data_IF_208829001180
#
_entry.id   IF_208829001180
#
_cell.length_a   1.000
_cell.length_b   1.000
_cell.length_c   1.000
_cell.angle_alpha   90.00
_cell.angle_beta   90.00
_cell.angle_gamma   90.00
#
_symmetry.space_group_name_H-M   'P 1'
#
loop_
_entity.id
_entity.type
_entity.pdbx_description
1 polymer ?
#
# COMPACT_ATOMS: atom_id res chain seq x y z
N UNK A 1 11.67 -7.29 32.50
CA UNK A 1 11.43 -7.34 31.01
C UNK A 1 10.35 -8.52 30.83
N UNK A 2 9.44 -8.32 30.44
CA UNK A 2 8.15 -9.25 29.38
C UNK A 2 8.81 -9.04 28.18
N UNK A 3 8.86 -10.44 27.95
CA UNK A 3 9.51 -10.93 26.47
C UNK A 3 8.01 -11.36 26.05
N UNK A 4 7.28 -10.25 25.56
CA UNK A 4 5.93 -10.52 24.60
C UNK A 4 6.26 -11.68 23.37
N UNK A 5 5.84 -12.59 24.19
CA UNK A 5 5.47 -14.08 23.05
C UNK A 5 5.09 -14.05 21.66
N UNK A 6 5.96 -13.84 21.06
CA UNK A 6 4.94 -13.79 19.44
C UNK A 6 3.85 -14.45 19.57
N UNK A 7 2.79 -14.45 19.12
CA UNK A 7 1.40 -15.25 18.43
C UNK A 7 1.54 -15.64 17.51
N UNK A 8 1.66 -17.48 16.95
CA UNK A 8 1.58 -18.01 16.40
C UNK A 8 0.42 -17.87 15.02
N UNK A 9 0.68 -17.78 13.96
CA UNK A 9 -0.54 -17.50 13.13
C UNK A 9 0.01 -18.65 11.71
N UNK A 10 -0.85 -19.05 11.25
CA UNK A 10 -0.61 -19.71 9.69
C UNK A 10 -0.35 -18.60 8.88
N UNK A 11 0.34 -18.98 7.49
CA UNK A 11 0.67 -17.93 6.28
C UNK A 11 -0.90 -17.66 5.69
N UNK A 12 -1.58 -18.38 5.61
CA UNK A 12 -2.97 -17.86 5.29
C UNK A 12 -3.62 -16.64 5.89
N UNK A 13 -3.59 -17.13 7.76
CA UNK A 13 -4.41 -16.24 8.58
C UNK A 13 -3.45 -14.74 8.81
N UNK A 14 -2.14 -14.98 8.52
CA UNK A 14 -1.07 -13.51 8.16
C UNK A 14 -1.55 -12.73 7.28
N UNK A 15 -1.73 -13.61 6.18
CA UNK A 15 -2.03 -12.85 4.64
C UNK A 15 -3.33 -12.24 5.10
N UNK A 16 -4.26 -12.89 5.32
CA UNK A 16 -5.76 -12.27 5.40
C UNK A 16 -5.74 -11.35 6.17
N UNK A 17 -5.07 -10.89 7.33
CA UNK A 17 -5.17 -9.76 8.05
C UNK A 17 -4.43 -8.67 7.47
N UNK A 18 -2.76 -8.78 6.94
CA UNK A 18 -2.20 -8.50 6.06
C UNK A 18 -2.99 -7.65 4.96
N UNK A 19 -3.46 -8.27 3.91
CA UNK A 19 -4.88 -8.20 3.00
C UNK A 19 -5.97 -7.01 3.60
N UNK A 20 -6.74 -7.70 4.47
CA UNK A 20 -7.74 -6.89 4.85
C UNK A 20 -7.07 -5.43 5.29
N UNK A 21 -6.26 -5.00 6.04
CA UNK A 21 -5.52 -4.14 6.94
C UNK A 21 -5.27 -3.35 5.19
N UNK A 22 -4.12 -3.91 3.96
CA UNK A 22 -4.04 -2.97 2.81
C UNK A 22 -5.64 -2.46 1.65
N UNK A 23 -6.84 -3.42 1.88
CA UNK A 23 -8.18 -2.72 1.06
C UNK A 23 -8.78 -1.78 2.49
N UNK A 24 -8.44 -1.62 3.79
CA UNK A 24 -9.15 -1.16 4.64
C UNK A 24 -9.02 0.52 4.10
N UNK A 25 -10.08 1.28 4.75
CA UNK A 25 -10.15 2.85 3.82
C UNK A 25 -10.49 3.82 4.97
N UNK A 26 -10.49 2.94 6.21
CA UNK A 26 -11.07 3.67 7.25
C UNK A 26 -9.83 4.90 7.40
N UNK A 27 -8.73 4.31 7.64
CA UNK A 27 -7.59 5.66 7.71
C UNK A 27 -7.05 6.88 6.42
N UNK A 28 -7.53 6.17 5.58
CA UNK A 28 -6.98 6.75 4.40
C UNK A 28 -8.89 8.35 4.49
N UNK A 29 -9.70 7.37 4.62
CA UNK A 29 -11.00 9.09 4.86
C UNK A 29 -10.43 9.73 5.75
N UNK A 30 -9.81 9.82 6.99
CA UNK A 30 -9.22 10.38 8.43
C UNK A 30 -8.01 11.56 7.36
N UNK A 31 -7.49 10.46 6.62
CA UNK A 31 -6.22 11.40 5.88
C UNK A 31 -6.84 12.60 4.95
N UNK A 32 -7.83 12.10 4.50
CA UNK A 32 -8.53 13.00 3.19
C UNK A 32 -9.38 13.90 4.17
N UNK A 33 -9.75 13.66 5.06
CA UNK A 33 -11.20 14.66 6.14
C UNK A 33 -10.19 15.92 6.86
N UNK A 34 -8.94 15.53 6.80
CA UNK A 34 -7.76 16.04 7.15
C UNK A 34 -7.08 17.45 5.91
N UNK A 35 -7.44 17.07 5.24
CA UNK A 35 -6.61 18.05 4.06
C UNK A 35 -7.75 19.61 4.23
N UNK A 36 -6.97 20.70 3.62
CA UNK A 36 -7.60 21.88 3.68
C UNK A 36 -8.40 22.05 2.18
N UNK A 37 -9.68 22.57 2.35
CA UNK A 37 -10.75 22.40 1.66
C UNK A 37 -10.53 23.33 0.49
N UNK A 38 -9.61 24.42 0.92
CA UNK A 38 -9.46 25.40 -0.44
C UNK A 38 -8.22 25.42 -1.52
N UNK A 39 -8.11 24.16 -1.19
CA UNK A 39 -6.51 23.99 -2.27
C UNK A 39 -6.66 23.30 -3.69
N UNK A 40 -8.18 23.05 -4.01
CA UNK A 40 -8.88 22.41 -5.39
C UNK A 40 -8.30 20.90 -5.23
N UNK A 41 -8.04 20.70 -4.42
CA UNK A 41 -7.25 19.03 -4.48
C UNK A 41 -8.67 17.99 -4.83
N UNK A 42 -8.19 17.13 -6.08
CA UNK A 42 -9.22 16.26 -6.43
C UNK A 42 -9.21 15.30 -5.48
N UNK A 43 -10.17 15.19 -4.13
CA UNK A 43 -10.35 14.31 -3.45
C UNK A 43 -10.39 12.48 -3.38
N UNK A 44 -11.74 12.61 -5.15
CA UNK A 44 -11.77 11.32 -5.37
C UNK A 44 -10.60 10.79 -6.30
N UNK A 45 -9.89 11.29 -6.56
CA UNK A 45 -8.06 10.76 -7.36
C UNK A 45 -7.53 10.56 -6.49
N UNK A 46 -7.52 11.54 -5.00
CA UNK A 46 -6.43 11.11 -4.33
C UNK A 46 -6.74 9.89 -3.51
N UNK A 47 -7.78 9.66 -3.12
CA UNK A 47 -8.51 8.81 -2.21
C UNK A 47 -7.81 7.50 -3.43
N UNK A 48 -8.60 7.01 -4.57
CA UNK A 48 -7.96 5.99 -5.55
C UNK A 48 -6.68 5.59 -5.20
N UNK A 49 -5.96 6.97 -5.97
CA UNK A 49 -4.49 7.05 -5.48
C UNK A 49 -3.68 6.50 -4.51
N UNK A 50 -4.30 6.86 -3.04
CA UNK A 50 -4.13 6.31 -2.03
C UNK A 50 -4.08 4.81 -1.74
N UNK A 51 -5.07 4.49 -2.18
CA UNK A 51 -5.86 3.18 -1.99
C UNK A 51 -4.57 2.05 -2.91
N UNK A 52 -4.08 2.60 -4.02
CA UNK A 52 -3.32 1.98 -4.29
C UNK A 52 -1.72 1.71 -3.71
N UNK A 53 -1.39 3.34 -3.14
CA UNK A 53 0.17 3.16 -2.85
C UNK A 53 -0.41 2.04 -1.58
N UNK A 54 -1.61 2.27 -0.69
CA UNK A 54 -1.59 1.59 0.47
C UNK A 54 -1.32 0.33 0.08
N UNK A 55 -1.84 -0.61 -0.75
CA UNK A 55 -1.50 -2.16 -1.28
C UNK A 55 -0.50 -1.93 -1.61
N UNK A 56 0.34 -1.16 -2.43
CA UNK A 56 1.79 -1.44 -2.71
C UNK A 56 2.81 -1.22 -1.85
N UNK A 57 2.58 -0.44 -0.91
CA UNK A 57 3.25 -0.42 0.59
C UNK A 57 3.17 -1.12 1.27
N UNK A 58 2.17 -2.28 1.21
CA UNK A 58 1.95 -3.44 2.17
C UNK A 58 3.01 -4.75 1.58
N UNK A 59 2.53 -4.61 0.61
CA UNK A 59 3.22 -6.25 -0.58
C UNK A 59 4.58 -5.92 -0.54
N UNK A 60 4.97 -4.44 -0.47
CA UNK A 60 6.48 -4.16 -0.71
C UNK A 60 6.99 -4.21 1.07
N UNK A 61 6.34 -3.70 1.71
CA UNK A 61 6.98 -3.71 3.24
C UNK A 61 7.23 -5.11 3.50
N UNK A 62 6.17 -6.02 3.39
CA UNK A 62 6.53 -7.95 3.58
C UNK A 62 7.74 -8.30 3.17
N UNK A 63 8.07 -7.58 1.77
CA UNK A 63 9.12 -8.05 0.92
C UNK A 63 10.58 -7.52 1.69
N UNK A 64 10.76 -6.40 2.38
CA UNK A 64 11.69 -5.98 3.18
C UNK A 64 11.85 -6.06 4.42
N UNK A 65 10.70 -6.36 5.13
CA UNK A 65 10.98 -7.05 6.75
C UNK A 65 10.88 -7.90 7.16
N UNK A 66 11.02 -8.99 5.83
CA UNK A 66 10.89 -10.54 5.83
C UNK A 66 12.07 -10.92 5.65
N UNK A 67 13.14 -10.36 5.04
CA UNK A 67 14.27 -10.45 4.45
C UNK A 67 14.95 -11.40 5.36
N UNK A 68 15.55 -12.52 4.42
CA UNK A 68 16.07 -13.65 5.37
C UNK A 68 15.59 -14.66 5.85
N UNK A 69 13.89 -14.47 6.11
CA UNK A 69 12.91 -15.59 6.52
C UNK A 69 12.77 -16.66 5.71
N UNK A 70 12.26 -18.04 6.00
CA UNK A 70 12.29 -19.15 5.42
C UNK A 70 10.22 -18.60 5.12
N UNK A 71 9.89 -18.35 5.11
CA UNK A 71 8.40 -18.09 5.08
C UNK A 71 8.23 -16.14 3.89
N UNK A 72 9.24 -16.27 3.84
CA UNK A 72 9.10 -14.31 2.94
C UNK A 72 8.12 -14.90 1.82
N UNK A 73 8.03 -15.92 1.17
CA UNK A 73 8.69 -16.19 -0.27
C UNK A 73 6.58 -16.50 -0.18
N UNK A 74 6.41 -17.47 0.63
CA UNK A 74 5.41 -18.46 0.65
C UNK A 74 4.26 -17.19 1.32
N UNK A 75 4.46 -16.48 2.23
CA UNK A 75 3.67 -15.19 2.21
C UNK A 75 3.23 -13.84 1.48
N UNK A 76 4.88 -13.84 0.27
CA UNK A 76 4.41 -12.24 -0.03
C UNK A 76 3.76 -13.08 -1.44
N UNK A 77 3.68 -14.39 -1.85
CA UNK A 77 3.08 -15.03 -2.63
C UNK A 77 1.69 -15.03 -2.39
N UNK A 78 1.04 -15.41 -1.33
CA UNK A 78 -0.32 -15.34 -0.51
C UNK A 78 -1.44 -14.20 -1.05
N UNK A 79 -0.01 -13.11 -0.38
CA UNK A 79 -0.76 -12.15 -0.24
C UNK A 79 -1.19 -11.73 -1.88
N UNK A 80 -0.28 -11.63 -2.52
CA UNK A 80 -0.55 -10.92 -4.13
C UNK A 80 -1.64 -11.94 -4.75
N UNK A 81 -1.63 -13.23 -4.34
CA UNK A 81 -2.85 -14.24 -5.01
C UNK A 81 -3.86 -13.27 -4.54
N UNK A 82 -4.20 -12.95 -3.13
CA UNK A 82 -4.93 -12.61 -2.76
C UNK A 82 -5.89 -10.94 -2.92
N UNK A 83 -4.64 -10.28 -3.25
CA UNK A 83 -4.78 -8.75 -3.97
C UNK A 83 -5.07 -9.02 -5.50
N UNK A 84 -4.70 -10.87 -6.33
CA UNK A 84 -5.26 -10.34 -7.80
C UNK A 84 -6.36 -10.66 -7.32
N UNK A 85 -6.94 -11.77 -6.51
CA UNK A 85 -8.34 -12.30 -6.54
C UNK A 85 -9.28 -10.91 -6.28
N UNK A 86 -8.85 -10.56 -4.99
CA UNK A 86 -9.88 -8.70 -5.37
C UNK A 86 -9.93 -7.99 -6.28
N UNK A 87 -8.87 -8.01 -6.77
CA UNK A 87 -8.58 -6.85 -8.17
C UNK A 87 -9.89 -7.46 -9.63
N UNK A 88 -9.86 -8.55 -9.54
CA UNK A 88 -11.10 -9.98 -10.70
C UNK A 88 -11.97 -8.81 -9.85
N UNK A 89 -12.55 -9.10 -8.61
CA UNK A 89 -13.81 -8.40 -8.19
C UNK A 89 -13.95 -6.65 -8.39
N UNK A 90 -13.30 -6.09 -8.06
CA UNK A 90 -13.27 -4.63 -8.71
C UNK A 90 -13.72 -4.84 -10.07
N UNK A 91 -12.83 -5.09 -10.90
CA UNK A 91 -12.67 -5.29 -12.35
C UNK A 91 -13.84 -5.76 -12.84
N UNK A 92 -14.63 -6.86 -12.37
CA UNK A 92 -16.12 -7.85 -12.35
C UNK A 92 -17.31 -6.22 -12.74
N UNK A 93 -17.29 -6.07 -11.28
CA UNK A 93 -18.24 -4.92 -10.67
C UNK A 93 -18.01 -3.74 -11.56
N UNK A 94 -16.96 -3.26 -11.67
CA UNK A 94 -16.92 -1.91 -12.85
C UNK A 94 -17.25 -1.94 -14.02
N UNK A 95 -16.98 -3.49 -14.79
CA UNK A 95 -17.41 -3.67 -15.92
C UNK A 95 -19.09 -3.62 -15.91
N UNK A 96 -19.35 -4.43 -15.00
CA UNK A 96 -21.41 -4.37 -14.63
C UNK A 96 -22.26 -2.73 -14.55
N UNK A 97 -21.15 -2.53 -13.60
CA UNK A 97 -21.56 -1.15 -13.46
C UNK A 97 -21.60 0.41 -14.11
N UNK A 98 -20.32 0.18 -15.06
CA UNK A 98 -20.01 1.76 -15.93
C UNK A 98 -19.89 0.85 -16.98
N UNK A 99 -19.78 0.06 -16.99
CA UNK A 99 -19.56 -0.94 -18.78
C UNK A 99 -18.09 -0.84 -19.16
N UNK A 100 -17.02 -0.72 -18.57
CA UNK A 100 -15.51 0.15 -18.87
C UNK A 100 -15.24 -1.03 -18.22
N UNK A 101 -14.57 -2.14 -19.11
CA UNK A 101 -13.51 -2.90 -19.03
C UNK A 101 -12.29 -2.20 -18.15
N UNK A 102 -11.82 -2.54 -17.16
CA UNK A 102 -10.76 -1.89 -16.31
C UNK A 102 -10.27 -3.24 -15.97
N UNK A 103 -9.08 -3.37 -16.21
CA UNK A 103 -8.02 -4.19 -15.38
C UNK A 103 -7.54 -3.60 -14.05
N UNK A 104 -7.96 -3.47 -12.71
CA UNK A 104 -7.15 -2.90 -11.23
C UNK A 104 -6.20 -3.62 -11.38
N UNK A 105 -5.78 -5.08 -11.70
CA UNK A 105 -4.48 -5.73 -10.92
C UNK A 105 -3.13 -5.18 -12.23
N UNK A 106 -4.03 -5.10 -12.85
CA UNK A 106 -3.08 -4.28 -14.41
C UNK A 106 -2.37 -2.67 -13.77
N UNK A 107 -3.17 -2.57 -13.41
CA UNK A 107 -3.03 -0.91 -12.84
C UNK A 107 -2.30 -1.00 -11.49
N UNK A 108 -2.18 -1.80 -10.83
CA UNK A 108 -1.86 -1.79 -9.35
C UNK A 108 0.05 -2.25 -9.40
N UNK A 109 -0.33 -3.02 -11.37
CA UNK A 109 1.55 -3.64 -11.10
C UNK A 109 2.15 -2.18 -11.68
N UNK A 110 1.70 -1.41 -13.08
CA UNK A 110 2.16 -0.44 -13.17
C UNK A 110 2.45 0.32 -12.50
N UNK A 111 1.84 0.55 -10.85
CA UNK A 111 2.23 1.36 -9.87
C UNK A 111 3.12 1.31 -9.43
N UNK A 112 3.18 -0.31 -8.94
CA UNK A 112 4.12 -1.14 -8.45
C UNK A 112 5.73 -0.51 -9.03
N UNK A 113 5.56 -0.83 -9.95
CA UNK A 113 6.96 -0.72 -11.37
C UNK A 113 7.53 0.51 -11.15
N UNK A 114 6.54 1.60 -11.27
CA UNK A 114 6.24 2.88 -10.86
C UNK A 114 7.25 3.21 -9.58
N UNK A 115 7.04 3.30 -8.32
CA UNK A 115 7.08 3.21 -7.21
C UNK A 115 8.65 2.79 -6.72
N UNK A 116 8.69 1.68 -7.40
CA UNK A 116 10.22 0.65 -7.48
C UNK A 116 11.05 1.10 -7.86
N UNK A 117 11.02 1.53 -9.18
CA UNK A 117 12.07 2.66 -9.70
C UNK A 117 11.89 3.95 -9.15
N UNK A 118 11.11 4.00 -8.57
CA UNK A 118 11.35 5.73 -8.04
C UNK A 118 12.52 5.59 -6.62
N UNK A 119 11.77 4.61 -6.13
CA UNK A 119 12.98 4.43 -5.02
C UNK A 119 14.61 3.77 -5.02
N UNK A 120 14.82 3.37 -6.58
CA UNK A 120 15.48 2.75 -7.14
C UNK A 120 16.20 3.72 -6.97
N UNK A 121 15.87 5.04 -8.01
CA UNK A 121 16.31 6.34 -8.13
C UNK A 121 16.69 7.16 -6.70
N UNK A 122 16.12 6.77 -5.54
CA UNK A 122 16.70 7.64 -4.29
C UNK A 122 17.83 7.87 -4.01
N UNK A 123 19.13 6.84 -4.32
CA UNK A 123 20.42 6.07 -3.74
C UNK A 123 20.36 6.05 -2.33
N UNK A 124 21.30 5.20 -1.85
CA UNK A 124 21.20 4.69 -0.58
C UNK A 124 20.63 5.49 0.74
N UNK A 125 20.97 7.00 0.49
CA UNK A 125 20.52 7.78 1.73
C UNK A 125 19.17 8.93 1.66
N UNK A 126 18.65 8.17 0.78
CA UNK A 126 17.46 9.03 0.33
C UNK A 126 16.85 8.26 1.68
N UNK A 127 15.85 9.44 2.09
CA UNK A 127 14.56 9.39 2.76
C UNK A 127 13.38 8.29 1.74
N UNK A 128 13.04 6.92 1.99
CA UNK A 128 11.91 6.48 0.89
C UNK A 128 10.72 7.13 0.54
N UNK A 129 10.43 7.74 1.77
CA UNK A 129 8.89 8.29 1.89
C UNK A 129 8.46 9.48 0.89
N UNK A 130 9.96 10.29 1.18
CA UNK A 130 10.13 11.93 0.77
C UNK A 130 10.01 11.27 -0.98
N UNK A 131 10.52 10.48 -1.53
CA UNK A 131 10.60 10.18 -3.07
C UNK A 131 8.71 9.71 -3.52
N UNK A 132 8.44 8.80 -2.49
CA UNK A 132 7.26 8.28 -2.46
C UNK A 132 6.17 9.12 -2.53
N UNK A 133 6.44 10.38 -1.63
CA UNK A 133 5.33 11.53 -1.82
C UNK A 133 5.40 12.20 -3.12
N UNK A 134 6.83 12.80 -3.57
CA UNK A 134 6.95 13.30 -5.01
C UNK A 134 6.29 12.18 -6.28
N UNK A 135 6.51 10.85 -6.03
CA UNK A 135 6.62 10.12 -7.02
C UNK A 135 4.88 10.00 -7.01
N UNK A 136 4.13 9.86 -5.85
CA UNK A 136 2.70 9.91 -5.82
C UNK A 136 1.66 11.20 -6.18
N UNK A 137 2.77 12.26 -6.09
CA UNK A 137 1.85 14.16 -6.53
C UNK A 137 1.89 13.54 -7.56
N UNK A 138 3.07 13.45 -8.65
CA UNK A 138 2.90 13.01 -10.04
C UNK A 138 1.82 12.12 -10.74
N UNK A 139 1.51 10.95 -9.88
CA UNK A 139 0.13 10.51 -10.47
C UNK A 139 -0.80 10.51 -10.42
N UNK A 140 -1.24 11.55 -8.80
CA UNK A 140 -2.20 12.63 -8.76
C UNK A 140 -2.26 13.64 -9.83
N UNK A 141 -1.30 13.60 -10.46
CA UNK A 141 -1.26 15.45 -11.70
C UNK A 141 -1.32 16.67 -10.67
N UNK A 142 -0.69 16.77 -9.51
CA UNK A 142 -0.80 17.80 -8.50
C UNK A 142 0.68 17.75 -7.48
N UNK A 143 1.67 17.75 -8.38
CA UNK A 143 2.94 18.20 -8.37
C UNK A 143 3.64 19.40 -7.43
N UNK A 144 2.57 20.39 -7.61
CA UNK A 144 3.17 21.39 -6.89
C UNK A 144 1.97 21.92 -5.24
N UNK A 145 1.44 20.93 -5.12
CA UNK A 145 0.50 20.90 -3.89
C UNK A 145 1.00 19.66 -3.15
N UNK A 146 2.34 20.73 -1.82
CA UNK A 146 2.64 19.54 -1.13
C UNK A 146 1.75 19.17 0.02
N UNK A 147 0.80 19.01 -0.05
CA UNK A 147 -0.22 18.71 1.08
C UNK A 147 -0.70 17.23 -0.07
N UNK A 148 -0.79 16.89 -0.99
CA UNK A 148 -0.43 15.60 -1.89
C UNK A 148 0.66 14.66 -1.81
N UNK A 149 2.02 15.29 -2.22
CA UNK A 149 3.20 14.51 -1.56
C UNK A 149 2.86 14.25 -0.18
N UNK A 150 2.63 15.03 0.62
CA UNK A 150 2.77 14.70 2.16
C UNK A 150 1.88 13.76 2.50
N UNK A 151 0.93 13.51 2.12
CA UNK A 151 -0.28 12.84 2.40
C UNK A 151 0.09 11.28 1.66
N UNK A 152 0.64 11.13 0.72
CA UNK A 152 1.56 9.94 -0.25
C UNK A 152 2.89 9.18 0.66
N UNK A 153 3.38 10.46 1.40
CA UNK A 153 4.63 9.78 2.10
C UNK A 153 3.89 9.48 3.73
N UNK A 154 2.80 10.33 4.01
CA UNK A 154 2.49 9.62 5.13
C UNK A 154 2.01 8.28 5.10
N UNK A 155 0.92 7.74 4.05
CA UNK A 155 0.21 6.61 3.87
C UNK A 155 1.08 5.45 3.66
N UNK A 156 2.24 6.11 3.21
CA UNK A 156 3.30 4.92 2.50
C UNK A 156 4.19 4.38 4.17
N UNK A 157 4.33 5.50 4.66
CA UNK A 157 5.15 5.84 6.23
C UNK A 157 4.05 4.52 7.33
N UNK A 158 2.80 5.14 7.26
CA UNK A 158 1.97 4.18 8.03
C UNK A 158 1.60 3.35 7.62
N UNK A 159 1.78 2.18 6.62
CA UNK A 159 1.54 1.29 6.00
C UNK A 159 2.79 0.27 6.03
N UNK A 160 3.96 0.73 6.07
CA UNK A 160 4.99 0.39 6.21
C UNK A 160 5.72 -0.18 7.93
N UNK A 161 5.34 1.05 8.59
CA UNK A 161 5.27 0.76 10.23
C UNK A 161 4.49 -0.36 10.61
N UNK A 162 2.76 -0.41 10.27
CA UNK A 162 2.29 -1.38 9.94
C UNK A 162 2.64 -2.87 9.88
N UNK A 163 3.03 -2.83 8.99
CA UNK A 163 3.41 -4.26 8.74
C UNK A 163 4.23 -4.08 9.56
N UNK A 164 5.64 -3.51 9.37
CA UNK A 164 6.89 -4.03 10.86
C UNK A 164 6.23 -4.66 12.02
N UNK A 165 5.40 -3.65 12.46
CA UNK A 165 5.27 -4.25 14.06
C UNK A 165 4.21 -5.45 14.19
N UNK A 166 3.36 -5.47 12.77
CA UNK A 166 2.46 -6.65 12.81
C UNK A 166 3.29 -7.97 12.46
N UNK A 167 4.53 -7.83 11.81
CA UNK A 167 5.68 -8.99 11.57
C UNK A 167 5.89 -9.11 12.98
N UNK A 168 6.12 -8.56 13.72
CA UNK A 168 7.32 -8.55 14.96
C UNK A 168 6.67 -9.18 15.79
N UNK A 169 5.34 -8.90 15.96
CA UNK A 169 4.07 -9.56 16.99
C UNK A 169 3.56 -10.47 16.77
N UNK A 170 4.09 -11.30 15.41
CA UNK A 170 3.55 -13.00 15.28
C UNK A 170 5.00 -13.20 14.75
N UNK A 171 4.22 -14.99 14.65
CA UNK A 171 5.29 -15.84 14.39
C UNK A 171 4.53 -17.04 13.55
N UNK A 172 5.03 -16.65 12.42
CA UNK A 172 4.50 -17.52 11.13
C UNK A 172 5.02 -18.84 11.04
N UNK A 173 4.00 -19.44 10.58
CA UNK A 173 4.03 -20.96 11.06
C UNK A 173 3.89 -22.12 9.80
#
# INVERSE_FOLDING_TARGET
MAVSQKRPISIQDASEQLVSFAIDREDLKLIIDSLPDDQGINTISLDYELQILKIISVGWSISVYMDGQQNKAELAETFWKSIHEFSKNISEVSYLTIGKDIDYFQIIRDRLDFYVSSLNNAGKDGDPAAFIGGAFAGNCKDMDNPFVAITGSRIFHLAAIGVKEYLASIDVQ
#
